data_IF_353269585867
#
_entry.id   IF_353269585867
#
_cell.length_a   1.000
_cell.length_b   1.000
_cell.length_c   1.000
_cell.angle_alpha   90.00
_cell.angle_beta   90.00
_cell.angle_gamma   90.00
#
_symmetry.space_group_name_H-M   'P 1'
#
loop_
_entity.id
_entity.type
_entity.pdbx_description
1 polymer ?
#
# COMPACT_ATOMS: atom_id res chain seq x y z
N UNK A 1 -15.49 -6.12 4.55
CA UNK A 1 -16.72 -5.66 5.54
C UNK A 1 -17.25 -7.32 5.28
N UNK A 2 -18.28 -8.02 6.16
CA UNK A 2 -18.84 -8.76 5.92
C UNK A 2 -20.48 -8.86 5.15
N UNK A 3 -20.55 -7.28 5.37
CA UNK A 3 -22.07 -6.42 5.35
C UNK A 3 -21.68 -4.90 4.62
N UNK A 4 -22.99 -4.59 3.76
CA UNK A 4 -22.49 -3.31 3.55
C UNK A 4 -23.20 -2.62 4.79
N UNK A 5 -22.10 -1.36 5.48
CA UNK A 5 -22.52 -0.28 6.29
C UNK A 5 -23.39 0.63 5.79
N UNK A 6 -24.24 1.81 6.92
CA UNK A 6 -24.75 2.76 6.37
C UNK A 6 -23.60 3.80 6.32
N UNK A 7 -24.44 4.85 6.19
CA UNK A 7 -23.51 6.40 6.16
C UNK A 7 -23.16 6.81 7.71
N UNK A 8 -24.84 6.39 8.55
CA UNK A 8 -24.83 6.98 9.66
C UNK A 8 -23.83 6.27 10.89
N UNK A 9 -23.15 4.74 9.91
CA UNK A 9 -22.52 4.05 10.91
C UNK A 9 -21.14 3.97 10.39
N UNK A 10 -20.95 5.10 9.31
CA UNK A 10 -19.51 5.50 8.97
C UNK A 10 -19.27 6.62 9.99
N UNK A 11 -20.56 7.90 10.08
CA UNK A 11 -20.37 8.69 10.61
C UNK A 11 -20.25 8.83 12.47
N UNK A 12 -20.62 7.55 12.43
CA UNK A 12 -20.39 7.17 14.12
C UNK A 12 -19.26 6.67 14.16
N UNK A 13 -18.51 5.88 13.22
CA UNK A 13 -17.14 5.12 12.99
C UNK A 13 -16.22 6.86 13.24
N UNK A 14 -16.61 7.64 12.16
CA UNK A 14 -15.99 8.90 12.53
C UNK A 14 -16.22 10.14 13.20
N UNK A 15 -16.65 9.36 14.66
CA UNK A 15 -17.01 10.65 15.84
C UNK A 15 -15.88 11.34 15.87
N UNK A 16 -14.47 11.38 15.92
CA UNK A 16 -13.22 11.92 16.33
C UNK A 16 -12.97 13.08 15.08
N UNK A 17 -13.39 12.62 13.96
CA UNK A 17 -13.51 13.37 12.56
C UNK A 17 -14.40 14.16 12.45
N UNK A 18 -14.27 15.61 11.69
CA UNK A 18 -15.00 16.57 11.22
C UNK A 18 -15.89 15.95 10.01
N UNK A 19 -16.56 15.66 9.53
CA UNK A 19 -17.73 15.43 8.73
C UNK A 19 -18.11 16.98 7.43
N UNK A 20 -17.80 17.10 6.98
CA UNK A 20 -17.94 18.84 6.23
C UNK A 20 -18.70 18.14 4.68
N UNK A 21 -19.15 17.23 4.41
CA UNK A 21 -19.87 16.43 3.17
C UNK A 21 -20.16 15.34 3.54
N UNK A 22 -21.71 15.06 3.35
CA UNK A 22 -22.48 13.79 2.59
C UNK A 22 -22.90 13.52 1.50
N UNK A 23 -22.64 12.88 1.04
CA UNK A 23 -23.36 12.34 -0.14
C UNK A 23 -24.20 10.82 -0.01
N UNK A 24 -25.47 11.06 -0.41
CA UNK A 24 -26.36 9.85 -0.20
C UNK A 24 -26.50 8.90 -1.34
N UNK A 25 -26.22 9.39 -2.39
CA UNK A 25 -25.90 8.61 -3.56
C UNK A 25 -24.62 9.11 -4.37
N UNK A 26 -24.71 7.21 -4.78
CA UNK A 26 -23.19 7.31 -5.27
C UNK A 26 -23.50 7.74 -7.29
N UNK A 27 -22.43 7.11 -7.67
CA UNK A 27 -22.54 7.13 -9.06
C UNK A 27 -22.93 6.18 -9.79
N UNK A 28 -21.51 5.15 -10.88
CA UNK A 28 -21.40 4.30 -11.38
C UNK A 28 -20.40 3.77 -9.71
N UNK A 29 -20.64 2.43 -9.05
CA UNK A 29 -19.83 2.12 -7.72
C UNK A 29 -19.01 2.37 -8.13
N UNK A 30 -18.01 1.72 -9.45
CA UNK A 30 -16.22 1.62 -9.56
C UNK A 30 -16.06 2.99 -9.10
N UNK A 31 -16.86 4.27 -9.81
CA UNK A 31 -16.36 5.36 -9.18
C UNK A 31 -16.94 6.04 -8.08
N UNK A 32 -17.85 6.08 -7.59
CA UNK A 32 -18.11 6.98 -6.33
C UNK A 32 -19.36 6.22 -5.88
N UNK A 33 -19.15 5.58 -4.45
CA UNK A 33 -20.56 5.02 -3.63
C UNK A 33 -21.00 6.25 -3.00
N UNK A 34 -22.31 5.58 -2.30
CA UNK A 34 -22.39 6.93 -0.74
C UNK A 34 -21.66 7.31 0.01
N UNK A 35 -21.02 7.98 0.75
CA UNK A 35 -20.16 8.90 1.15
C UNK A 35 -20.00 9.93 2.20
N UNK A 36 -19.14 9.88 2.79
CA UNK A 36 -18.75 11.42 3.48
C UNK A 36 -17.35 11.96 3.49
N UNK A 37 -17.04 13.42 3.37
CA UNK A 37 -15.89 13.70 3.29
C UNK A 37 -15.48 14.47 4.61
N UNK A 38 -14.16 14.08 4.96
CA UNK A 38 -13.22 14.73 5.82
C UNK A 38 -12.15 15.43 5.83
N UNK A 39 -11.55 16.69 6.75
CA UNK A 39 -11.07 17.44 5.77
C UNK A 39 -9.64 16.72 6.64
N UNK A 40 -8.64 16.86 5.67
CA UNK A 40 -7.10 16.31 5.39
C UNK A 40 -6.21 17.44 6.09
N UNK A 41 -6.25 18.48 4.60
CA UNK A 41 -5.33 19.39 4.78
C UNK A 41 -6.03 20.47 4.21
N UNK A 42 -7.40 21.24 4.55
CA UNK A 42 -8.13 22.09 3.85
C UNK A 42 -7.92 23.24 3.28
N UNK A 43 -6.21 23.87 4.14
CA UNK A 43 -5.64 24.76 3.54
C UNK A 43 -5.09 25.00 2.56
N UNK A 44 -4.84 23.43 1.46
CA UNK A 44 -4.61 23.09 0.08
C UNK A 44 -5.45 22.02 -0.56
N UNK A 45 -6.76 22.48 -0.03
CA UNK A 45 -7.80 21.43 -0.44
C UNK A 45 -7.90 20.09 -0.35
N UNK A 46 -7.02 20.18 0.21
CA UNK A 46 -6.86 17.98 0.81
C UNK A 46 -7.72 17.91 1.71
N UNK A 47 -8.81 16.58 1.20
CA UNK A 47 -10.12 15.79 1.82
C UNK A 47 -9.80 14.61 1.67
N UNK A 48 -10.30 13.64 2.30
CA UNK A 48 -10.72 12.71 2.13
C UNK A 48 -11.94 12.08 1.89
N UNK A 49 -12.41 11.18 0.57
CA UNK A 49 -13.78 10.49 1.04
C UNK A 49 -13.03 9.38 1.36
N UNK A 50 -14.92 9.05 2.20
CA UNK A 50 -15.04 7.82 2.83
C UNK A 50 -16.81 7.43 2.20
N UNK A 51 -15.93 6.05 1.29
CA UNK A 51 -17.03 5.71 0.44
C UNK A 51 -17.39 4.42 0.92
N UNK A 52 -18.85 3.74 0.67
CA UNK A 52 -19.41 2.55 0.75
C UNK A 52 -19.42 2.08 -0.64
N UNK A 53 -18.93 0.47 -0.74
CA UNK A 53 -19.29 -0.36 -2.17
C UNK A 53 -19.51 -1.56 -1.58
N UNK A 54 -20.99 -1.69 -2.25
CA UNK A 54 -21.82 -2.64 -1.64
C UNK A 54 -21.64 -3.75 -2.59
N UNK A 55 -20.28 -4.22 -2.97
CA UNK A 55 -20.15 -5.55 -3.47
C UNK A 55 -18.36 -6.14 -3.18
N UNK A 56 -18.07 -6.87 -3.52
CA UNK A 56 -16.36 -7.33 -3.36
C UNK A 56 -15.77 -6.71 -4.28
N UNK A 57 -13.99 -6.55 -3.25
CA UNK A 57 -13.04 -6.01 -3.71
C UNK A 57 -12.87 -6.28 -5.48
N UNK A 58 -12.74 -5.76 -6.64
CA UNK A 58 -12.87 -6.01 -8.13
C UNK A 58 -11.48 -6.50 -8.21
N UNK A 59 -10.67 -7.38 -7.77
CA UNK A 59 -9.88 -8.06 -7.64
C UNK A 59 -8.95 -8.27 -9.64
N UNK A 60 -9.90 -7.66 -10.41
CA UNK A 60 -9.30 -7.88 -11.76
C UNK A 60 -10.06 -6.65 -12.55
N UNK A 61 -9.14 -6.62 -14.10
CA UNK A 61 -9.32 -4.78 -14.86
C UNK A 61 -11.01 -5.01 -15.54
N UNK A 62 -11.88 -5.68 -15.58
CA UNK A 62 -12.77 -5.68 -15.99
C UNK A 62 -12.76 -6.40 -17.17
N UNK A 63 -14.39 -6.36 -17.84
CA UNK A 63 -13.79 -6.68 -19.48
C UNK A 63 -14.58 -5.68 -20.46
N UNK A 64 -13.84 -4.76 -21.41
CA UNK A 64 -14.31 -3.48 -21.77
C UNK A 64 -15.13 -3.47 -22.44
N UNK A 65 -16.44 -4.72 -22.63
CA UNK A 65 -17.77 -4.47 -23.16
C UNK A 65 -18.51 -4.30 -22.01
N UNK A 66 -18.40 -5.00 -21.37
CA UNK A 66 -19.61 -5.28 -20.00
C UNK A 66 -19.06 -4.46 -18.81
N UNK A 67 -17.69 -3.88 -18.74
CA UNK A 67 -17.65 -3.31 -17.29
C UNK A 67 -16.80 -1.95 -17.92
N UNK A 68 -16.89 -0.96 -18.74
CA UNK A 68 -16.25 0.20 -18.78
C UNK A 68 -15.34 0.78 -17.75
N UNK A 69 -16.42 1.12 -16.67
CA UNK A 69 -16.64 1.89 -15.90
C UNK A 69 -15.54 1.83 -14.90
N UNK A 70 -15.42 0.10 -14.35
CA UNK A 70 -14.66 -0.73 -13.82
C UNK A 70 -13.13 -0.42 -14.63
N UNK A 71 -13.00 -0.40 -16.07
CA UNK A 71 -11.32 -0.10 -16.10
C UNK A 71 -10.70 1.19 -16.04
N UNK A 72 -12.25 2.27 -16.35
CA UNK A 72 -11.94 3.83 -16.27
C UNK A 72 -11.50 3.79 -14.81
N UNK A 73 -12.58 3.46 -13.58
CA UNK A 73 -11.59 3.76 -12.14
C UNK A 73 -10.45 2.97 -12.12
N UNK A 74 -9.54 2.19 -12.60
CA UNK A 74 -8.56 1.45 -12.53
C UNK A 74 -7.56 2.28 -12.69
N UNK A 75 -7.86 2.94 -13.88
CA UNK A 75 -7.11 3.77 -14.93
C UNK A 75 -7.06 5.12 -14.31
N UNK A 76 -8.00 5.78 -13.56
CA UNK A 76 -7.98 6.47 -12.96
C UNK A 76 -7.44 6.83 -11.44
N UNK A 77 -6.94 5.46 -11.22
CA UNK A 77 -6.53 5.39 -9.89
C UNK A 77 -7.65 5.29 -8.80
N UNK A 78 -8.89 5.24 -9.14
CA UNK A 78 -10.14 5.10 -7.82
C UNK A 78 -9.77 3.79 -6.88
N UNK A 79 -9.10 3.16 -7.14
CA UNK A 79 -8.78 1.60 -6.05
C UNK A 79 -7.29 2.01 -5.72
N UNK A 80 -6.21 3.28 -5.76
CA UNK A 80 -5.21 3.31 -5.64
C UNK A 80 -4.18 4.04 -7.04
N UNK A 81 -3.61 4.71 -6.76
CA UNK A 81 -2.94 5.46 -7.38
C UNK A 81 -1.75 4.52 -8.20
N UNK A 82 -1.18 3.50 -7.09
CA UNK A 82 -0.17 2.79 -7.58
C UNK A 82 -0.76 1.48 -7.73
N UNK A 83 -2.24 1.02 -7.29
CA UNK A 83 -2.65 -0.24 -7.41
C UNK A 83 -2.99 -1.13 -8.61
N UNK A 84 -2.87 -2.24 -8.80
CA UNK A 84 -2.95 -3.00 -10.03
C UNK A 84 -3.98 -4.30 -9.49
N UNK A 85 -4.88 -4.54 -10.78
CA UNK A 85 -5.75 -5.63 -10.39
C UNK A 85 -4.74 -6.71 -9.92
N UNK A 86 -5.78 -7.94 -9.35
CA UNK A 86 -4.53 -9.22 -8.80
C UNK A 86 -3.95 -8.82 -7.27
N UNK A 87 -4.16 -7.68 -7.01
CA UNK A 87 -3.30 -6.97 -5.52
C UNK A 87 -4.12 -7.21 -4.58
N UNK A 88 -5.43 -8.02 -4.30
CA UNK A 88 -5.69 -9.05 -2.92
C UNK A 88 -4.68 -9.75 -2.84
N UNK A 89 -5.18 -11.00 -4.17
CA UNK A 89 -4.89 -12.30 -4.05
C UNK A 89 -3.39 -11.80 -4.22
N UNK A 90 -2.53 -11.29 -4.83
CA UNK A 90 -1.29 -10.98 -3.84
C UNK A 90 -0.91 -11.19 -2.25
N UNK A 91 -1.50 -9.64 -2.09
CA UNK A 91 -1.68 -9.67 -0.31
C UNK A 91 -1.68 -10.83 0.46
N UNK A 92 -2.95 -11.37 -0.25
CA UNK A 92 -3.04 -12.84 0.61
C UNK A 92 -2.21 -13.95 0.58
N UNK A 93 -1.08 -13.83 -0.72
CA UNK A 93 -0.55 -15.05 -0.52
C UNK A 93 0.56 -14.48 -0.06
N UNK A 94 0.67 -13.08 0.55
CA UNK A 94 2.33 -12.81 0.87
C UNK A 94 1.83 -12.14 2.63
N UNK A 95 0.44 -12.28 2.90
CA UNK A 95 0.35 -12.52 4.10
C UNK A 95 1.08 -12.68 5.69
N UNK A 96 2.18 -12.26 5.89
CA UNK A 96 3.12 -13.42 6.32
C UNK A 96 2.70 -12.75 8.15
N UNK A 97 2.18 -11.67 8.31
CA UNK A 97 1.97 -10.55 9.38
C UNK A 97 0.57 -11.03 10.25
N UNK A 98 -0.52 -11.86 9.49
CA UNK A 98 -1.31 -12.15 9.57
C UNK A 98 -1.82 -13.47 8.30
N UNK A 99 -1.59 -14.85 9.30
CA UNK A 99 -1.70 -16.18 8.22
C UNK A 99 -3.08 -16.33 7.99
N UNK A 100 -4.11 -15.93 9.01
CA UNK A 100 -5.47 -16.24 8.33
C UNK A 100 -5.84 -14.89 7.15
N UNK A 101 -5.04 -13.98 6.99
CA UNK A 101 -5.47 -12.92 5.63
C UNK A 101 -6.07 -13.55 4.33
N UNK A 102 -5.48 -14.52 3.92
CA UNK A 102 -5.90 -15.57 2.43
C UNK A 102 -7.40 -16.32 2.66
N UNK A 103 -8.08 -16.35 3.91
CA UNK A 103 -9.14 -17.16 3.96
C UNK A 103 -9.98 -16.26 4.58
N UNK A 104 -9.47 -15.36 5.49
CA UNK A 104 -10.82 -13.93 5.88
C UNK A 104 -10.91 -13.05 4.65
N UNK A 105 -10.12 -12.75 4.40
CA UNK A 105 -10.27 -11.74 3.19
C UNK A 105 -10.83 -11.89 2.08
N UNK A 106 -11.16 -13.22 1.51
CA UNK A 106 -12.68 -13.56 0.77
C UNK A 106 -13.69 -13.46 1.28
N UNK A 107 -14.07 -13.60 2.54
CA UNK A 107 -15.49 -13.50 2.81
C UNK A 107 -16.17 -12.03 3.07
N UNK A 108 -15.42 -10.97 2.56
CA UNK A 108 -16.02 -9.99 2.34
C UNK A 108 -16.98 -9.97 0.66
N UNK A 109 -17.87 -9.16 1.43
CA UNK A 109 -19.42 -9.14 0.54
C UNK A 109 -19.43 -7.50 0.60
N UNK A 110 -18.57 -6.80 0.77
CA UNK A 110 -18.90 -4.77 0.45
C UNK A 110 -17.20 -4.81 0.97
N UNK A 111 -16.67 -3.17 0.63
CA UNK A 111 -16.10 -2.84 1.13
C UNK A 111 -16.07 -1.10 1.25
N UNK A 112 -15.60 -0.35 2.11
CA UNK A 112 -15.00 0.74 2.36
C UNK A 112 -13.94 1.24 1.75
N UNK A 113 -14.20 2.46 0.87
CA UNK A 113 -12.82 2.69 0.20
C UNK A 113 -12.51 4.08 0.66
N UNK A 114 -11.15 4.39 1.66
CA UNK A 114 -10.57 5.78 1.50
C UNK A 114 -9.90 6.79 0.26
N UNK A 115 -9.98 7.43 0.10
CA UNK A 115 -9.44 8.11 -0.97
C UNK A 115 -8.83 9.38 -0.72
N UNK A 116 -7.41 9.89 -0.58
CA UNK A 116 -7.66 11.54 -0.28
C UNK A 116 -7.54 12.16 -2.36
N UNK A 117 -7.72 13.67 -1.85
CA UNK A 117 -7.63 14.31 -2.98
C UNK A 117 -7.71 16.22 -2.66
N UNK A 118 -6.46 16.51 -3.06
CA UNK A 118 -6.12 18.23 -2.80
C UNK A 118 -6.64 18.98 -4.22
N UNK A 119 -7.57 18.34 -5.08
CA UNK A 119 -8.86 18.99 -6.30
C UNK A 119 -10.32 19.12 -5.31
N UNK A 120 -10.45 19.07 -4.19
CA UNK A 120 -11.36 19.24 -3.73
C UNK A 120 -12.32 21.09 -3.71
N UNK A 121 -13.06 21.27 -4.80
CA UNK A 121 -13.45 22.23 -4.97
C UNK A 121 -12.39 22.98 -5.76
N UNK A 122 -11.57 22.90 -6.21
CA UNK A 122 -10.19 23.45 -6.68
C UNK A 122 -10.81 23.98 -8.47
N UNK A 123 -10.52 25.11 -9.05
CA UNK A 123 -10.84 25.54 -10.23
C UNK A 123 -10.30 24.41 -11.23
N UNK A 124 -10.18 24.90 -12.45
CA UNK A 124 -9.95 24.15 -13.21
C UNK A 124 -8.66 24.34 -13.51
N UNK A 125 -7.60 25.13 -13.12
CA UNK A 125 -5.89 25.73 -13.69
C UNK A 125 -5.35 25.37 -12.00
N UNK A 126 -5.81 25.09 -10.71
CA UNK A 126 -5.37 24.90 -9.61
C UNK A 126 -4.76 23.64 -10.18
N UNK A 127 -3.42 23.63 -9.17
CA UNK A 127 -2.29 21.84 -8.87
C UNK A 127 -3.42 21.33 -8.04
N UNK A 128 -3.54 20.01 -8.80
CA UNK A 128 -3.97 18.99 -8.15
C UNK A 128 -3.28 17.89 -7.16
N UNK A 129 -2.15 18.48 -6.58
CA UNK A 129 -0.73 18.46 -5.64
C UNK A 129 -0.62 19.50 -4.69
N UNK A 130 -0.67 19.71 -3.49
CA UNK A 130 0.14 20.90 -2.80
C UNK A 130 1.47 20.86 -3.68
N UNK A 131 2.64 21.99 -3.67
CA UNK A 131 3.95 22.12 -4.12
C UNK A 131 4.77 21.21 -3.27
N UNK A 132 4.54 21.55 -1.71
CA UNK A 132 4.70 20.56 -0.51
C UNK A 132 4.50 19.74 -0.03
N UNK A 133 3.66 18.61 -0.59
CA UNK A 133 3.41 17.37 -0.68
C UNK A 133 4.29 16.69 0.19
N UNK A 134 3.94 16.12 1.31
CA UNK A 134 4.59 15.05 2.02
C UNK A 134 3.62 13.94 2.12
N UNK A 135 4.05 12.55 1.49
CA UNK A 135 3.15 11.13 1.20
C UNK A 135 3.31 10.98 2.71
N UNK A 136 3.91 10.57 3.67
CA UNK A 136 4.04 10.04 5.44
C UNK A 136 2.67 10.81 6.15
N UNK A 137 2.73 11.97 6.27
CA UNK A 137 1.62 12.59 6.86
C UNK A 137 -0.03 11.80 6.36
N UNK A 138 -0.30 12.08 5.10
CA UNK A 138 -1.12 11.32 3.70
C UNK A 138 -1.32 10.09 4.59
N UNK A 139 -0.82 9.27 4.50
CA UNK A 139 -0.76 7.95 5.01
C UNK A 139 -0.80 7.68 6.46
N UNK A 140 -0.64 8.53 7.07
CA UNK A 140 -0.61 8.38 8.81
C UNK A 140 -2.27 8.33 9.16
N UNK A 141 -2.74 9.94 7.99
CA UNK A 141 -4.20 10.36 7.97
C UNK A 141 -4.71 9.05 7.97
N UNK A 142 -4.59 8.37 6.24
CA UNK A 142 -6.31 7.37 6.03
C UNK A 142 -5.61 6.15 6.73
N UNK A 143 -4.39 5.86 7.64
CA UNK A 143 -4.49 4.65 7.92
C UNK A 143 -5.35 5.04 9.92
N UNK A 144 -5.27 6.40 10.48
CA UNK A 144 -6.05 6.72 11.55
C UNK A 144 -7.50 6.39 11.20
N UNK A 145 -7.87 7.04 10.19
CA UNK A 145 -9.51 6.68 9.60
C UNK A 145 -9.64 4.96 9.47
N UNK A 146 -8.66 4.36 8.91
CA UNK A 146 -8.70 3.06 8.65
C UNK A 146 -8.96 2.38 10.02
N UNK A 147 -8.24 2.82 10.77
CA UNK A 147 -8.45 2.43 12.34
C UNK A 147 -10.08 2.45 13.26
N UNK A 148 -10.36 3.37 13.00
CA UNK A 148 -11.25 3.68 13.09
C UNK A 148 -12.58 3.28 12.27
N UNK A 149 -13.06 2.79 11.45
CA UNK A 149 -13.29 2.39 10.59
C UNK A 149 -13.40 0.55 10.53
N UNK A 150 -12.10 -0.31 11.30
CA UNK A 150 -12.03 -1.18 11.58
C UNK A 150 -12.63 -1.64 12.92
N UNK A 151 -13.34 -0.64 13.68
CA UNK A 151 -13.95 -1.01 14.74
C UNK A 151 -15.53 -1.37 14.88
N UNK A 152 -15.75 -1.16 13.44
CA UNK A 152 -17.16 -1.34 12.78
C UNK A 152 -17.88 -3.07 12.79
N UNK A 153 -18.79 -3.00 13.16
CA UNK A 153 -19.25 -4.46 13.17
C UNK A 153 -19.31 -4.89 11.90
N UNK A 154 -18.77 -6.17 11.76
CA UNK A 154 -18.43 -6.79 10.51
C UNK A 154 -16.82 -6.57 9.56
N UNK A 155 -16.60 -5.11 9.74
CA UNK A 155 -15.08 -5.13 9.66
C UNK A 155 -14.32 -6.55 9.34
N UNK A 156 -13.22 -6.87 9.08
CA UNK A 156 -12.45 -8.20 8.50
C UNK A 156 -11.14 -7.67 8.81
N UNK A 157 -10.80 -6.35 7.91
CA UNK A 157 -9.32 -6.41 7.50
C UNK A 157 -9.43 -5.29 7.24
N UNK A 158 -8.20 -4.58 7.24
CA UNK A 158 -7.43 -3.23 6.43
C UNK A 158 -6.67 -3.91 4.94
N UNK A 159 -6.85 -3.49 4.06
CA UNK A 159 -6.43 -3.36 2.56
C UNK A 159 -5.80 -2.45 2.19
N UNK A 160 -4.32 -2.30 2.45
CA UNK A 160 -3.47 -1.05 1.01
C UNK A 160 -3.52 -1.78 0.06
N UNK A 161 -3.91 -1.13 -1.21
CA UNK A 161 -4.40 -1.81 -1.77
C UNK A 161 -2.41 -1.56 -3.00
N UNK A 162 -2.30 -0.09 -2.94
CA UNK A 162 -1.20 0.15 -3.43
C UNK A 162 0.18 -0.59 -2.53
N UNK A 163 0.40 -0.82 -1.48
CA UNK A 163 1.61 -1.77 -0.92
C UNK A 163 1.18 -3.09 -0.80
N UNK A 164 0.06 -3.34 -1.38
CA UNK A 164 -0.57 -4.89 -1.21
C UNK A 164 -0.73 -5.41 0.06
N UNK A 165 -0.65 -4.52 1.12
CA UNK A 165 -0.84 -5.08 2.41
C UNK A 165 -2.16 -5.80 2.90
N UNK A 166 -2.29 -6.58 3.52
CA UNK A 166 -3.38 -6.93 4.55
C UNK A 166 -3.35 -7.13 5.65
N UNK A 167 -3.68 -6.96 6.37
CA UNK A 167 -3.71 -7.12 8.38
C UNK A 167 -5.18 -6.92 9.21
N UNK A 168 -5.00 -7.53 9.42
CA UNK A 168 -6.18 -7.93 10.81
C UNK A 168 -6.00 -6.86 11.86
N UNK A 169 -7.54 -5.70 12.64
CA UNK A 169 -6.68 -4.91 13.43
C UNK A 169 -6.02 -4.75 14.49
N UNK A 170 -5.85 -6.27 15.09
CA UNK A 170 -4.63 -6.63 16.09
C UNK A 170 -3.81 -6.15 15.38
N UNK A 171 -3.30 -6.74 14.46
CA UNK A 171 -1.70 -6.67 13.48
C UNK A 171 -1.55 -5.29 13.46
N UNK A 172 -2.31 -4.22 12.85
CA UNK A 172 -2.45 -2.75 12.20
C UNK A 172 -2.12 -2.14 13.91
N UNK A 173 -2.92 -2.36 15.22
CA UNK A 173 -2.29 -1.92 16.21
C UNK A 173 -0.94 -1.79 17.03
N UNK A 174 -0.67 -2.77 16.73
CA UNK A 174 0.54 -3.67 17.68
C UNK A 174 1.77 -3.04 16.69
N UNK A 175 1.54 -2.73 15.32
CA UNK A 175 2.04 -1.80 14.07
C UNK A 175 2.29 -0.57 14.11
N UNK A 176 1.33 0.04 14.65
CA UNK A 176 1.45 1.49 15.02
C UNK A 176 1.96 1.51 16.33
N UNK A 177 1.90 0.70 17.31
CA UNK A 177 2.15 1.32 18.58
C UNK A 177 3.68 0.87 18.52
N UNK A 178 4.11 -0.39 17.85
CA UNK A 178 5.72 -0.44 18.03
C UNK A 178 5.98 0.61 17.04
N UNK A 179 5.83 1.49 16.06
CA UNK A 179 6.41 2.67 15.07
C UNK A 179 6.54 3.93 16.17
N UNK A 180 6.00 3.60 16.64
CA UNK A 180 5.20 4.99 17.65
C UNK A 180 6.71 4.91 18.66
N UNK A 181 6.71 3.94 19.53
CA UNK A 181 7.35 3.13 20.32
C UNK A 181 9.47 3.53 20.12
N UNK A 182 9.32 3.86 18.64
CA UNK A 182 10.56 3.71 17.90
C UNK A 182 10.90 4.90 17.28
N UNK A 183 9.62 5.76 17.10
CA UNK A 183 9.26 6.97 16.44
C UNK A 183 10.11 7.04 14.56
N UNK A 184 9.22 5.82 14.20
CA UNK A 184 9.67 5.58 12.74
C UNK A 184 8.31 5.32 12.00
N UNK A 185 8.12 6.11 10.61
CA UNK A 185 6.54 5.33 9.99
C UNK A 185 6.37 3.56 10.18
N UNK A 186 5.25 3.62 10.19
CA UNK A 186 4.60 2.47 10.04
C UNK A 186 4.92 1.57 8.98
N UNK A 187 5.99 1.13 8.56
CA UNK A 187 6.00 0.80 6.98
C UNK A 187 5.34 -0.73 6.74
N UNK A 188 5.59 -1.59 8.02
CA UNK A 188 5.15 -2.89 7.62
C UNK A 188 3.66 -3.03 7.72
N UNK A 189 2.95 -1.25 7.30
CA UNK A 189 1.45 -1.66 6.87
C UNK A 189 1.45 -0.68 5.60
N UNK A 190 2.32 -0.11 5.37
CA UNK A 190 2.29 0.39 4.10
C UNK A 190 2.91 -0.15 3.09
N UNK A 191 3.52 -0.86 3.03
CA UNK A 191 4.92 -1.48 2.42
C UNK A 191 4.64 -3.05 2.47
N UNK A 192 4.49 -4.06 1.60
CA UNK A 192 4.63 -5.51 1.59
C UNK A 192 6.30 -5.67 1.49
N UNK A 193 6.67 -6.80 1.91
CA UNK A 193 7.79 -7.45 1.43
C UNK A 193 7.53 -8.88 1.39
N UNK A 194 7.88 -9.30 -0.08
CA UNK A 194 7.81 -10.42 -0.39
C UNK A 194 8.05 -11.61 -0.81
N UNK A 195 8.33 -12.34 -0.53
CA UNK A 195 9.36 -13.85 -0.82
C UNK A 195 8.77 -14.48 -2.10
N UNK A 196 9.42 -15.32 -3.07
CA UNK A 196 9.60 -16.43 -3.56
C UNK A 196 10.31 -16.53 -3.92
N UNK A 197 10.21 -18.16 -4.89
CA UNK A 197 11.06 -18.99 -5.14
C UNK A 197 11.34 -18.34 -6.66
N UNK A 198 12.66 -18.24 -7.51
CA UNK A 198 12.68 -17.52 -8.34
C UNK A 198 13.44 -18.73 -9.08
N UNK A 199 13.87 -20.55 -8.71
CA UNK A 199 14.05 -21.35 -9.24
C UNK A 199 15.74 -21.57 -8.86
N UNK A 200 16.28 -22.42 -9.44
CA UNK A 200 17.51 -22.67 -9.17
C UNK A 200 18.21 -22.68 -7.69
N UNK A 201 17.34 -22.89 -6.39
CA UNK A 201 18.06 -22.81 -5.80
C UNK A 201 18.19 -21.17 -4.81
N UNK A 202 17.64 -20.08 -5.58
CA UNK A 202 17.42 -18.73 -5.30
C UNK A 202 16.21 -18.54 -5.24
N UNK A 203 16.18 -17.31 -4.33
CA UNK A 203 14.92 -16.60 -3.76
C UNK A 203 15.17 -15.49 -4.31
N UNK A 204 13.87 -14.89 -4.96
CA UNK A 204 13.56 -13.61 -4.79
C UNK A 204 12.65 -12.88 -3.72
N UNK A 205 12.91 -11.37 -2.98
CA UNK A 205 12.34 -10.97 -2.18
C UNK A 205 12.26 -9.65 -3.06
N UNK A 206 11.25 -8.94 -2.73
CA UNK A 206 10.93 -7.26 -3.24
C UNK A 206 9.94 -6.50 -2.01
N UNK A 207 10.13 -5.34 -2.34
CA UNK A 207 9.38 -4.51 -1.35
C UNK A 207 8.04 -4.19 -2.60
N UNK A 208 6.71 -4.17 -2.41
CA UNK A 208 5.45 -3.36 -3.03
C UNK A 208 5.22 -2.43 -2.47
N UNK A 209 4.95 -1.03 -2.56
CA UNK A 209 4.48 0.37 -2.08
C UNK A 209 5.72 1.47 -1.37
N UNK A 210 6.26 1.18 -1.78
CA UNK A 210 7.32 2.35 -1.52
C UNK A 210 6.64 3.61 -2.57
N UNK A 211 6.35 3.42 -4.24
CA UNK A 211 5.81 4.06 -4.78
C UNK A 211 5.05 5.20 -3.98
N UNK A 212 4.10 5.17 -3.13
CA UNK A 212 3.19 5.53 -2.42
C UNK A 212 4.00 6.46 -1.36
N UNK A 213 4.93 6.74 -1.05
CA UNK A 213 5.97 7.17 -0.21
C UNK A 213 6.96 7.89 -1.29
N UNK A 214 6.99 7.95 -2.30
CA UNK A 214 7.66 8.59 -3.04
C UNK A 214 9.23 8.59 -3.10
N UNK A 215 9.55 6.86 -2.69
CA UNK A 215 10.42 5.99 -3.18
C UNK A 215 10.46 5.28 -3.91
N UNK A 216 11.86 4.07 -4.44
CA UNK A 216 11.50 3.07 -5.36
C UNK A 216 11.41 1.65 -4.27
N UNK A 217 10.72 1.01 -4.53
CA UNK A 217 10.42 -0.52 -3.75
C UNK A 217 12.31 -0.52 -4.01
N UNK A 218 12.53 -1.89 -2.91
CA UNK A 218 13.70 -3.07 -2.84
C UNK A 218 13.22 -4.12 -3.85
N UNK A 219 14.37 -4.97 -4.35
CA UNK A 219 14.07 -5.99 -4.68
C UNK A 219 15.48 -6.62 -4.82
N UNK A 220 15.95 -8.05 -4.16
CA UNK A 220 16.84 -8.76 -4.26
C UNK A 220 16.81 -10.11 -4.71
N UNK A 221 17.72 -11.03 -5.34
CA UNK A 221 18.03 -12.09 -5.99
C UNK A 221 19.19 -12.58 -5.40
N UNK A 222 19.00 -13.74 -4.38
CA UNK A 222 20.03 -14.48 -4.03
C UNK A 222 19.69 -16.33 -3.65
N UNK A 223 20.94 -16.68 -3.40
CA UNK A 223 20.88 -17.82 -2.84
C UNK A 223 20.01 -18.13 -1.95
N UNK A 224 19.03 -19.20 -2.13
CA UNK A 224 18.29 -19.91 -0.70
C UNK A 224 18.66 -19.99 0.75
N UNK A 225 19.89 -20.06 0.81
CA UNK A 225 20.41 -20.85 2.14
C UNK A 225 21.58 -19.92 2.35
N UNK A 226 21.48 -18.77 1.82
CA UNK A 226 22.49 -17.27 1.87
C UNK A 226 22.05 -16.35 3.18
N UNK A 227 21.40 -15.69 2.94
CA UNK A 227 20.37 -15.16 3.79
C UNK A 227 18.83 -15.96 4.64
N UNK A 228 19.06 -15.33 6.18
CA UNK A 228 18.14 -15.65 6.24
C UNK A 228 16.75 -14.27 5.65
N UNK A 229 15.37 -14.85 5.62
CA UNK A 229 14.76 -13.58 5.28
C UNK A 229 14.33 -12.54 5.80
N UNK A 230 14.27 -12.66 7.31
CA UNK A 230 14.29 -11.80 8.04
C UNK A 230 15.38 -10.88 7.92
N UNK A 231 16.18 -11.16 7.83
CA UNK A 231 17.43 -9.66 7.82
C UNK A 231 17.32 -9.03 6.46
N UNK A 232 17.01 -9.71 5.21
CA UNK A 232 17.05 -9.12 4.08
C UNK A 232 15.43 -8.51 4.10
N UNK A 233 15.08 -8.65 4.90
CA UNK A 233 13.28 -7.69 5.13
C UNK A 233 13.88 -6.65 6.33
N UNK A 234 14.86 -6.59 7.23
CA UNK A 234 15.21 -5.39 7.88
C UNK A 234 16.05 -4.58 6.76
N UNK A 235 16.68 -5.04 6.19
CA UNK A 235 17.47 -4.25 5.21
C UNK A 235 16.70 -3.64 4.21
N UNK A 236 15.65 -4.02 3.75
CA UNK A 236 14.82 -3.36 2.54
C UNK A 236 14.52 -2.39 3.64
N UNK A 237 13.74 -2.44 4.71
CA UNK A 237 13.04 -1.30 5.65
C UNK A 237 14.22 -0.64 6.15
N UNK A 238 15.50 -0.91 6.70
CA UNK A 238 16.17 0.21 6.87
C UNK A 238 16.85 0.75 5.26
N UNK A 239 16.78 0.51 4.36
CA UNK A 239 17.07 1.25 2.63
C UNK A 239 15.85 2.00 2.67
N UNK A 240 14.31 2.01 2.84
CA UNK A 240 13.60 2.94 2.55
C UNK A 240 13.59 3.67 3.69
N UNK A 241 13.32 3.57 4.98
CA UNK A 241 14.01 4.83 5.79
C UNK A 241 14.85 5.73 5.63
N UNK A 242 15.99 4.90 5.09
CA UNK A 242 17.19 6.01 4.60
C UNK A 242 16.68 6.99 3.53
N UNK A 243 15.94 6.36 3.13
CA UNK A 243 15.43 7.28 1.46
C UNK A 243 13.96 8.11 1.95
N UNK A 244 13.59 7.66 2.79
CA UNK A 244 12.28 8.57 3.21
C UNK A 244 13.49 9.82 3.83
N UNK A 245 14.31 9.45 4.78
CA UNK A 245 15.09 10.59 5.27
C UNK A 245 15.78 11.43 4.75
N UNK A 246 16.82 10.74 3.63
CA UNK A 246 17.61 12.08 2.62
C UNK A 246 16.33 12.23 1.42
N UNK A 247 15.83 11.52 0.97
CA UNK A 247 14.99 11.72 -0.55
C UNK A 247 15.67 10.53 -1.34
N UNK A 248 15.73 10.62 -2.47
CA UNK A 248 15.95 9.34 -3.28
C UNK A 248 17.86 9.45 -3.65
N UNK A 249 18.55 9.09 -3.24
CA UNK A 249 19.83 9.51 -2.92
C UNK A 249 21.19 8.49 -3.43
N UNK A 250 20.39 7.04 -3.50
CA UNK A 250 21.14 6.21 -3.45
C UNK A 250 20.86 5.89 -5.11
N UNK A 251 22.44 6.09 -5.95
CA UNK A 251 22.40 6.08 -7.18
C UNK A 251 22.96 4.92 -7.58
N UNK A 252 22.94 4.35 -8.87
CA UNK A 252 23.51 2.91 -9.44
C UNK A 252 24.59 2.64 -8.97
N UNK A 253 25.02 1.54 -8.24
CA UNK A 253 26.36 1.33 -7.93
C UNK A 253 26.65 1.34 -6.64
N UNK A 254 25.82 2.42 -5.63
CA UNK A 254 26.08 2.91 -4.43
C UNK A 254 26.02 1.31 -3.65
N UNK A 255 26.45 1.12 -2.44
CA UNK A 255 26.89 0.03 -1.67
C UNK A 255 26.42 0.37 -0.13
N UNK A 256 25.51 -0.24 0.78
CA UNK A 256 25.15 -0.72 2.00
C UNK A 256 25.81 -1.67 2.59
N UNK A 257 26.14 -1.72 3.98
CA UNK A 257 26.03 -3.04 4.57
C UNK A 257 24.83 -3.78 5.13
N UNK A 258 24.50 -5.15 4.36
CA UNK A 258 23.68 -5.79 4.25
C UNK A 258 23.78 -7.01 5.14
N UNK A 259 22.73 -7.86 5.21
CA UNK A 259 22.34 -9.20 5.32
C UNK A 259 23.88 -10.24 5.11
N UNK A 260 24.31 -10.76 6.02
CA UNK A 260 25.48 -12.09 6.13
C UNK A 260 26.78 -11.18 6.55
N UNK A 261 26.90 -9.76 7.22
CA UNK A 261 28.10 -9.08 7.30
C UNK A 261 28.76 -8.68 5.83
N UNK A 262 28.06 -8.96 4.56
CA UNK A 262 28.63 -8.36 3.30
C UNK A 262 28.15 -6.64 2.89
N UNK A 263 28.78 -6.08 1.92
CA UNK A 263 28.77 -5.26 1.20
C UNK A 263 27.35 -5.67 -0.12
N UNK A 264 26.09 -4.87 -0.01
CA UNK A 264 25.22 -5.07 -0.85
C UNK A 264 25.24 -3.67 -1.96
N UNK A 265 24.93 -3.94 -3.47
CA UNK A 265 25.26 -3.09 -4.16
C UNK A 265 24.02 -2.88 -4.97
N UNK A 266 23.55 -1.53 -4.85
CA UNK A 266 22.15 -0.91 -5.30
C UNK A 266 22.30 -0.88 -6.87
N UNK A 267 21.63 -1.78 -7.91
CA UNK A 267 21.19 -0.94 -9.34
C UNK A 267 19.69 -0.45 -9.18
N UNK A 268 19.59 0.16 -10.05
CA UNK A 268 18.36 1.04 -10.85
C UNK A 268 17.69 0.65 -11.73
N UNK A 269 16.14 0.16 -11.32
CA UNK A 269 16.12 -0.88 -12.20
C UNK A 269 14.53 -0.24 -12.73
N UNK A 270 14.20 -0.22 -14.05
CA UNK A 270 12.84 0.45 -14.52
C UNK A 270 12.07 -0.52 -14.25
N UNK A 271 11.99 -1.29 -14.22
CA UNK A 271 11.08 -2.15 -13.97
C UNK A 271 11.47 -3.86 -13.40
N UNK A 272 11.22 -4.02 -12.05
CA UNK A 272 11.70 -5.27 -10.97
C UNK A 272 10.82 -6.56 -11.89
N UNK A 273 11.56 -8.03 -11.26
CA UNK A 273 10.74 -8.83 -11.94
C UNK A 273 9.61 -9.59 -11.80
N UNK A 274 9.18 -9.22 -10.59
CA UNK A 274 7.59 -9.75 -9.81
C UNK A 274 6.69 -8.17 -10.03
N UNK A 275 5.53 -8.82 -10.53
CA UNK A 275 4.18 -7.98 -10.43
C UNK A 275 3.59 -7.40 -9.18
N UNK A 276 3.16 -5.97 -9.61
CA UNK A 276 3.29 -5.25 -10.51
C UNK A 276 4.34 -4.52 -10.89
N UNK A 277 4.41 -4.09 -12.13
CA UNK A 277 5.43 -3.62 -12.77
C UNK A 277 5.91 -2.18 -12.21
N UNK A 278 7.34 -1.79 -11.87
CA UNK A 278 7.78 -0.63 -10.73
C UNK A 278 9.09 -0.41 -10.93
N UNK A 279 9.55 0.67 -11.06
CA UNK A 279 10.83 0.88 -10.50
C UNK A 279 11.45 0.36 -9.28
N UNK A 280 12.39 -0.18 -9.19
CA UNK A 280 13.19 -0.65 -7.87
C UNK A 280 14.72 -0.53 -7.93
N UNK A 281 15.26 -0.30 -6.64
CA UNK A 281 16.70 -0.72 -6.44
C UNK A 281 16.85 -2.18 -5.66
N UNK A 282 17.59 -2.96 -7.18
CA UNK A 282 17.96 -4.02 -7.31
C UNK A 282 19.07 -4.35 -6.33
N UNK A 283 19.38 -4.77 -4.94
CA UNK A 283 20.65 -5.23 -4.06
C UNK A 283 20.98 -6.33 -4.25
N UNK A 284 22.33 -6.44 -4.89
CA UNK A 284 23.12 -7.43 -5.26
C UNK A 284 24.60 -7.50 -3.97
N UNK A 285 24.54 -9.14 -3.53
CA UNK A 285 25.54 -9.13 -2.46
C UNK A 285 26.66 -9.11 -3.05
N UNK A 286 27.43 -8.21 -2.70
CA UNK A 286 29.20 -8.07 -3.21
C UNK A 286 30.31 -9.41 -2.57
N UNK A 287 29.32 -10.76 -1.85
CA UNK A 287 29.81 -12.04 -2.01
C UNK A 287 30.87 -13.01 -2.92
N UNK A 288 31.66 -13.52 -3.28
CA UNK A 288 32.01 -14.27 -3.72
C UNK A 288 31.59 -15.46 -4.51
N UNK A 289 29.99 -15.59 -4.23
CA UNK A 289 29.39 -16.53 -4.64
C UNK A 289 29.03 -16.12 -5.98
N UNK A 290 29.07 -16.59 -6.84
CA UNK A 290 28.73 -15.89 -8.55
C UNK A 290 26.96 -17.03 -8.46
N UNK A 291 26.05 -15.98 -9.04
CA UNK A 291 24.66 -16.02 -9.35
C UNK A 291 25.04 -16.77 -10.45
N UNK A 292 25.56 -17.97 -10.97
CA UNK A 292 25.78 -19.06 -11.98
C UNK A 292 24.62 -18.58 -12.66
N UNK A 293 24.20 -18.16 -13.63
CA UNK A 293 23.40 -18.40 -15.17
C UNK A 293 23.57 -20.10 -15.13
N UNK A 294 22.38 -20.85 -14.67
CA UNK A 294 21.94 -21.71 -15.56
C UNK A 294 20.78 -21.67 -16.16
#
# INVERSE_FOLDING_TARGET
MTRTPSLDEIESALADFEVVKRNTTGSDWALSGPAVTIPLDPENNGYATVDIVDRPWPDHMGDPKTEPMLIGAWSMGHFGPFAYPGGLARAAQQSWTWPEGAEESVRHTAFIRIRTSYAFGAAGDDPVMPAEYEPVPELEFVTKVAMALLEMQGAICYFNPNGEMLCDQATLIETLESSADNEIPPLNIWSNVRLFDAGGGKSLMDTVGNSQLDVPDCEAIFHTDAYEPAEVDDFFRNATLYLLTNGDVIEDGDTMDGPGEVMWQAHDIEEGVSDPPRRVLRWLPMDDRPLSDE
#
